data_IF_218075801290
#
_entry.id   IF_218075801290
#
_cell.length_a   1.000
_cell.length_b   1.000
_cell.length_c   1.000
_cell.angle_alpha   90.00
_cell.angle_beta   90.00
_cell.angle_gamma   90.00
#
_symmetry.space_group_name_H-M   'P 1'
#
loop_
_entity.id
_entity.type
_entity.pdbx_description
1 polymer ?
#
# COMPACT_ATOMS: atom_id res chain seq x y z
N UNK A 1 -3.41 13.73 3.84
CA UNK A 1 -3.86 12.61 3.39
C UNK A 1 -5.20 13.36 2.44
N UNK A 2 -5.01 13.22 1.17
CA UNK A 2 -5.78 13.67 -0.41
C UNK A 2 -5.26 14.84 -0.64
N UNK A 3 -5.16 15.31 -1.98
CA UNK A 3 -5.00 16.85 -3.04
C UNK A 3 -5.52 17.98 -1.99
N UNK A 4 -4.25 19.03 -2.06
CA UNK A 4 -4.46 19.85 -0.95
C UNK A 4 -5.76 20.83 -1.86
N UNK A 5 -6.77 21.12 -0.72
CA UNK A 5 -8.02 21.67 -1.38
C UNK A 5 -9.04 20.94 -1.19
N UNK A 6 -8.89 19.84 -1.10
CA UNK A 6 -10.47 18.63 -1.25
C UNK A 6 -10.91 18.76 -0.27
N UNK A 7 -12.42 18.94 -0.19
CA UNK A 7 -13.44 19.13 0.72
C UNK A 7 -13.07 17.10 1.57
N UNK A 8 -12.24 16.22 1.03
CA UNK A 8 -12.44 15.30 1.76
C UNK A 8 -10.57 14.84 2.16
N UNK A 9 -9.86 15.87 2.12
CA UNK A 9 -8.93 15.55 2.67
C UNK A 9 -8.79 15.88 4.17
N UNK A 10 -7.60 14.94 4.66
CA UNK A 10 -7.54 14.70 6.11
C UNK A 10 -6.17 15.58 6.59
N UNK A 11 -5.53 16.76 6.94
CA UNK A 11 -4.39 16.84 7.32
C UNK A 11 -4.08 16.05 8.63
N UNK A 12 -2.99 15.71 8.96
CA UNK A 12 -2.10 14.99 9.49
C UNK A 12 -1.11 15.79 10.49
N UNK A 13 -0.28 15.66 11.56
CA UNK A 13 1.19 15.28 12.20
C UNK A 13 1.35 14.17 12.44
N UNK A 14 2.79 14.09 11.79
CA UNK A 14 2.96 12.67 12.01
C UNK A 14 4.80 13.04 12.67
N UNK A 15 4.85 12.57 13.90
CA UNK A 15 5.72 13.14 14.88
C UNK A 15 6.71 11.56 14.57
N UNK A 16 7.99 11.07 14.38
CA UNK A 16 8.90 10.15 14.20
C UNK A 16 10.06 10.19 14.78
N UNK A 17 10.61 9.24 15.53
CA UNK A 17 12.36 8.97 15.43
C UNK A 17 13.26 8.40 14.33
N UNK A 18 12.43 7.71 12.86
CA UNK A 18 12.97 7.50 12.31
C UNK A 18 13.01 8.16 10.96
N UNK A 19 13.98 8.36 10.08
CA UNK A 19 14.27 8.77 9.26
C UNK A 19 14.09 7.97 7.71
N UNK A 20 13.89 6.69 7.99
CA UNK A 20 13.18 5.72 6.62
C UNK A 20 11.91 6.23 6.65
N UNK A 21 11.42 6.35 7.81
CA UNK A 21 9.39 6.51 7.94
C UNK A 21 9.11 8.20 7.77
N UNK A 22 10.30 9.11 7.61
CA UNK A 22 10.05 10.57 7.43
C UNK A 22 10.08 10.77 5.76
N UNK A 23 11.37 9.86 5.12
CA UNK A 23 11.59 10.17 3.41
C UNK A 23 10.52 9.07 2.80
N UNK A 24 9.57 8.16 3.48
CA UNK A 24 8.86 7.13 2.77
C UNK A 24 7.56 7.64 3.24
N UNK A 25 7.38 8.82 4.04
CA UNK A 25 6.19 9.55 4.19
C UNK A 25 6.17 10.79 2.67
N UNK A 26 7.51 11.04 2.94
CA UNK A 26 7.14 12.35 1.28
C UNK A 26 6.98 11.38 0.12
N UNK A 27 7.16 10.56 0.54
CA UNK A 27 6.68 9.41 -1.25
C UNK A 27 4.96 9.65 -0.89
N UNK A 28 4.66 8.12 -0.22
CA UNK A 28 3.31 8.09 -0.12
C UNK A 28 2.83 9.49 0.03
N UNK A 29 2.71 10.83 1.01
CA UNK A 29 1.89 11.51 0.94
C UNK A 29 2.05 13.12 0.27
N UNK A 30 1.52 13.62 0.63
CA UNK A 30 1.99 15.80 0.49
C UNK A 30 2.58 15.90 1.29
N UNK A 31 3.74 15.80 1.87
CA UNK A 31 4.50 16.80 2.93
C UNK A 31 4.68 18.12 3.03
N UNK A 32 4.43 19.05 3.12
CA UNK A 32 4.94 20.82 3.44
C UNK A 32 3.51 21.35 4.15
N UNK A 33 4.61 22.99 4.06
CA UNK A 33 3.79 24.13 5.12
C UNK A 33 2.13 24.25 4.44
N UNK A 34 1.68 23.39 3.45
CA UNK A 34 -0.15 23.52 3.16
C UNK A 34 -0.74 23.17 4.20
N UNK A 35 -0.20 22.64 5.17
CA UNK A 35 -1.09 21.45 6.31
C UNK A 35 -1.08 22.70 7.74
N UNK A 36 -0.32 23.51 7.59
CA UNK A 36 0.11 24.23 8.75
C UNK A 36 -1.37 25.22 8.87
N UNK A 37 -2.59 25.93 8.22
CA UNK A 37 -3.11 25.81 8.60
C UNK A 37 -5.00 25.72 9.30
N UNK A 38 -4.26 24.15 8.99
CA UNK A 38 -5.10 22.66 9.46
C UNK A 38 -4.69 22.99 11.04
N UNK A 39 -3.35 22.77 11.19
CA UNK A 39 -2.46 23.12 12.59
C UNK A 39 -3.03 23.62 13.46
N UNK A 40 -3.22 25.13 13.49
CA UNK A 40 -3.45 26.24 13.79
C UNK A 40 -4.54 26.34 14.37
N UNK A 41 -5.72 25.37 13.37
CA UNK A 41 -7.27 24.93 14.24
C UNK A 41 -7.61 23.99 14.87
N UNK A 42 -6.39 23.24 14.75
CA UNK A 42 -6.36 21.71 16.07
C UNK A 42 -7.03 20.78 15.04
N UNK A 43 -7.41 20.72 14.12
CA UNK A 43 -8.27 19.92 12.90
C UNK A 43 -6.83 19.48 12.21
N UNK A 44 -6.52 18.41 12.48
CA UNK A 44 -5.73 17.19 11.97
C UNK A 44 -5.60 15.98 12.80
N UNK A 45 -4.91 15.16 12.01
CA UNK A 45 -4.77 13.67 12.91
C UNK A 45 -3.15 14.01 13.80
N UNK A 46 -3.27 13.62 14.78
CA UNK A 46 -2.37 13.34 15.80
C UNK A 46 -1.73 12.22 15.65
N UNK A 47 -0.66 12.25 14.68
CA UNK A 47 0.15 10.70 14.57
C UNK A 47 1.42 10.94 15.54
N UNK A 48 1.38 9.86 16.74
CA UNK A 48 2.52 9.48 17.07
C UNK A 48 3.19 8.65 16.96
N UNK A 49 4.58 8.21 16.23
CA UNK A 49 5.50 6.87 15.91
C UNK A 49 6.56 6.96 16.78
N UNK A 50 7.14 5.98 17.56
CA UNK A 50 8.53 5.23 17.78
C UNK A 50 9.15 4.13 17.53
N UNK A 51 10.38 4.50 16.74
CA UNK A 51 11.32 2.79 16.40
C UNK A 51 11.29 1.72 18.14
N UNK A 52 10.78 2.95 19.03
CA UNK A 52 11.24 1.82 20.53
C UNK A 52 12.76 1.63 21.02
N UNK A 53 13.39 2.38 20.70
CA UNK A 53 15.08 2.40 20.98
C UNK A 53 15.66 3.42 20.77
N UNK A 54 15.94 4.28 21.93
CA UNK A 54 16.41 4.69 22.53
C UNK A 54 18.13 4.74 22.39
N UNK A 55 18.63 6.57 22.30
CA UNK A 55 20.18 6.75 21.74
C UNK A 55 21.28 5.27 23.32
N UNK A 56 21.97 5.08 22.46
CA UNK A 56 22.86 4.11 23.83
C UNK A 56 22.46 2.49 23.46
N UNK A 57 21.09 2.10 23.27
CA UNK A 57 21.04 0.71 22.96
C UNK A 57 22.08 -0.32 21.71
N UNK A 58 23.15 -0.40 21.51
CA UNK A 58 23.80 -0.98 20.92
C UNK A 58 22.64 -2.06 19.90
N UNK A 59 22.73 -1.39 18.76
CA UNK A 59 21.07 -1.55 17.40
C UNK A 59 21.84 -1.75 16.89
N UNK A 60 21.06 -3.33 15.89
CA UNK A 60 20.90 -3.22 14.24
C UNK A 60 20.61 -1.86 13.52
N UNK A 61 21.37 -1.90 11.86
CA UNK A 61 20.81 -0.83 11.45
C UNK A 61 19.24 -1.15 11.07
N UNK A 62 18.69 -1.89 11.55
CA UNK A 62 17.04 -1.55 11.88
C UNK A 62 16.48 -1.64 13.35
N UNK A 63 16.86 0.05 13.77
CA UNK A 63 15.75 -0.41 15.44
C UNK A 63 14.28 -0.35 15.26
N UNK A 64 14.22 -1.45 16.45
CA UNK A 64 12.67 -1.97 16.27
C UNK A 64 12.16 -2.42 17.67
N UNK A 65 11.90 -2.81 18.35
CA UNK A 65 10.78 -3.53 19.35
C UNK A 65 9.88 -3.87 19.45
N UNK A 66 9.76 -5.70 18.57
CA UNK A 66 9.18 -6.47 18.33
C UNK A 66 8.39 -6.65 19.72
N UNK A 67 8.78 -6.87 20.67
CA UNK A 67 8.03 -7.36 22.01
C UNK A 67 7.05 -6.36 22.27
N UNK A 68 7.48 -5.02 22.36
CA UNK A 68 6.53 -4.31 22.93
C UNK A 68 5.53 -3.71 21.47
N UNK A 69 5.66 -4.19 19.92
CA UNK A 69 5.18 -3.57 19.27
C UNK A 69 3.30 -3.15 19.40
N UNK A 70 3.33 -2.23 19.06
CA UNK A 70 2.37 -1.65 19.42
C UNK A 70 1.64 -0.20 18.33
N UNK A 71 0.18 -0.93 17.73
CA UNK A 71 -0.55 0.20 16.67
C UNK A 71 -1.80 0.37 17.26
N UNK A 72 -2.05 1.32 18.25
CA UNK A 72 -3.27 2.06 18.55
C UNK A 72 -4.02 2.98 17.90
N UNK A 73 -4.99 2.99 18.30
CA UNK A 73 -6.09 4.47 17.45
C UNK A 73 -7.41 4.71 18.44
N UNK A 74 -7.53 5.64 18.31
CA UNK A 74 -8.21 6.45 19.20
C UNK A 74 -9.07 7.56 18.36
N UNK A 75 -10.18 7.06 17.59
CA UNK A 75 -11.22 8.24 16.89
C UNK A 75 -11.47 9.33 17.65
N UNK A 76 -11.99 8.95 19.04
CA UNK A 76 -12.32 10.40 19.50
C UNK A 76 -11.34 11.39 19.68
N UNK A 77 -10.22 10.82 19.79
CA UNK A 77 -9.20 11.84 20.01
C UNK A 77 -8.62 12.74 18.32
N UNK A 78 -8.69 11.70 17.85
CA UNK A 78 -7.98 11.69 16.14
C UNK A 78 -6.67 11.72 16.66
N UNK A 79 -6.45 10.67 17.04
CA UNK A 79 -5.01 10.20 17.72
C UNK A 79 -4.49 8.44 17.13
N UNK A 80 -3.58 8.69 16.98
CA UNK A 80 -2.80 7.04 16.52
C UNK A 80 -1.85 7.60 17.24
N UNK A 81 -0.83 5.93 18.22
CA UNK A 81 -0.04 6.36 18.51
C UNK A 81 0.82 4.70 18.16
N UNK A 82 2.00 4.56 17.62
CA UNK A 82 2.36 3.43 16.95
C UNK A 82 3.74 2.99 17.47
N UNK A 83 4.44 2.06 18.48
CA UNK A 83 5.80 1.88 18.83
C UNK A 83 5.83 0.74 18.39
N UNK A 84 7.50 0.80 18.54
CA UNK A 84 8.06 -0.53 18.47
C UNK A 84 8.66 -1.30 16.96
N UNK A 85 8.00 -0.67 15.99
CA UNK A 85 8.03 -0.86 14.53
C UNK A 85 7.94 -0.03 13.72
N UNK A 86 9.33 0.41 12.64
CA UNK A 86 9.66 0.71 11.82
C UNK A 86 9.13 0.34 10.10
N UNK A 87 8.46 -0.51 10.59
CA UNK A 87 7.91 -0.85 8.85
C UNK A 87 6.86 -0.83 8.30
N UNK A 88 6.22 -0.26 7.29
CA UNK A 88 5.08 -0.27 6.35
C UNK A 88 3.91 0.52 7.29
N UNK A 89 2.82 -0.40 7.41
CA UNK A 89 1.57 0.04 7.73
C UNK A 89 1.90 0.55 8.84
N UNK A 90 2.49 -0.37 9.61
CA UNK A 90 2.95 0.28 11.19
C UNK A 90 3.26 1.42 11.41
N UNK A 91 4.40 2.32 10.97
CA UNK A 91 4.94 3.04 10.71
C UNK A 91 4.35 4.22 10.14
N UNK A 92 3.70 4.16 8.69
CA UNK A 92 3.60 5.45 8.08
C UNK A 92 1.68 5.40 8.50
N UNK A 93 2.01 6.01 9.62
CA UNK A 93 0.25 6.21 9.72
C UNK A 93 -0.90 6.91 8.59
N UNK A 94 -0.21 7.92 8.16
CA UNK A 94 -1.11 8.55 7.18
C UNK A 94 -1.37 7.31 6.05
N UNK A 95 -1.11 5.84 5.89
CA UNK A 95 -1.68 4.97 5.34
C UNK A 95 -2.68 4.25 5.68
N UNK A 96 -2.25 3.01 6.44
CA UNK A 96 -3.30 2.45 7.22
C UNK A 96 -4.07 3.00 8.35
N UNK A 97 -3.44 3.41 9.36
CA UNK A 97 -3.71 3.92 10.07
C UNK A 97 -4.89 5.38 10.66
N UNK A 98 -4.36 6.09 9.27
CA UNK A 98 -5.70 6.93 8.96
C UNK A 98 -6.67 6.70 7.65
N UNK A 99 -6.04 5.98 6.70
CA UNK A 99 -7.12 5.92 5.81
C UNK A 99 -7.57 5.26 5.62
N UNK A 100 -7.47 4.04 6.42
CA UNK A 100 -8.23 2.17 6.25
C UNK A 100 -9.55 2.86 7.64
N UNK A 101 -10.45 2.36 7.55
CA UNK A 101 -11.70 1.83 7.98
C UNK A 101 -12.77 0.91 7.49
N UNK A 102 -13.06 1.07 6.24
CA UNK A 102 -14.34 -0.12 5.22
C UNK A 102 -12.93 -0.48 3.95
N UNK A 103 -12.53 -1.40 3.94
CA UNK A 103 -11.95 -2.34 2.39
C UNK A 103 -10.84 -1.61 1.94
N UNK A 104 -9.79 -2.10 1.29
CA UNK A 104 -8.87 -1.38 0.02
C UNK A 104 -9.49 -1.53 -0.87
N UNK A 105 -9.40 -0.14 -1.55
CA UNK A 105 -10.32 0.03 -2.93
C UNK A 105 -9.02 0.62 -3.79
N UNK A 106 -8.89 0.01 -4.70
CA UNK A 106 -8.18 0.72 -6.06
C UNK A 106 -9.68 1.78 -6.63
N UNK A 107 -9.08 2.64 -7.26
CA UNK A 107 -9.36 3.13 -8.57
C UNK A 107 -9.01 3.55 -9.96
N UNK A 108 -9.85 3.50 -10.72
CA UNK A 108 -9.79 3.05 -12.69
C UNK A 108 -9.97 3.82 -13.02
N UNK A 109 -9.69 4.78 -14.52
CA UNK A 109 -10.44 5.29 -15.53
C UNK A 109 -10.37 4.54 -16.53
N UNK A 110 -11.27 3.23 -16.46
CA UNK A 110 -11.76 2.66 -18.50
C UNK A 110 -12.39 3.67 -18.95
N UNK A 111 -11.69 3.78 -20.63
CA UNK A 111 -11.75 4.22 -21.88
C UNK A 111 -12.08 3.12 -22.56
N UNK A 112 -13.58 3.38 -23.16
CA UNK A 112 -14.15 1.80 -24.09
C UNK A 112 -13.31 2.76 -25.68
N UNK A 113 -13.56 2.04 -26.63
CA UNK A 113 -12.64 1.97 -27.79
C UNK A 113 -14.03 3.39 -28.48
N UNK A 114 -14.82 3.79 -28.02
CA UNK A 114 -16.12 4.91 -28.79
C UNK A 114 -15.23 5.91 -27.83
N UNK A 115 -14.14 6.20 -27.19
CA UNK A 115 -13.89 7.46 -26.21
C UNK A 115 -14.49 7.64 -24.75
N UNK A 116 -15.42 6.87 -24.32
CA UNK A 116 -16.41 7.19 -23.35
C UNK A 116 -15.46 6.47 -22.16
N UNK A 117 -15.04 7.64 -21.02
CA UNK A 117 -14.50 7.15 -19.77
C UNK A 117 -15.12 7.19 -18.86
N UNK A 118 -15.13 6.04 -17.83
CA UNK A 118 -15.94 5.88 -17.00
C UNK A 118 -14.73 5.59 -15.92
N UNK A 119 -15.45 5.88 -14.40
CA UNK A 119 -14.05 5.45 -13.52
C UNK A 119 -15.32 4.10 -12.51
N UNK A 120 -14.12 3.18 -12.31
CA UNK A 120 -14.34 2.30 -11.34
C UNK A 120 -13.60 1.91 -9.80
N UNK A 121 -14.14 1.43 -9.06
CA UNK A 121 -13.80 1.21 -7.88
C UNK A 121 -13.53 -0.09 -7.16
N UNK A 122 -12.47 -0.93 -6.96
CA UNK A 122 -12.84 -2.21 -6.63
C UNK A 122 -11.71 -2.61 -5.55
N UNK A 123 -12.51 -3.30 -4.62
CA UNK A 123 -11.95 -3.89 -3.45
C UNK A 123 -11.15 -5.24 -3.25
N UNK A 124 -9.85 -5.57 -3.36
CA UNK A 124 -9.59 -7.00 -3.30
C UNK A 124 -8.49 -7.11 -1.97
N UNK A 125 -8.81 -8.17 -1.23
CA UNK A 125 -7.59 -8.59 -0.46
C UNK A 125 -5.88 -7.85 -0.98
N UNK A 126 -5.09 -8.23 0.33
CA UNK A 126 -3.90 -7.79 0.12
C UNK A 126 -3.39 -9.24 -0.95
N UNK A 127 -2.48 -8.14 -1.76
CA UNK A 127 -1.50 -9.38 -2.53
C UNK A 127 -2.42 -9.76 -3.26
N UNK A 128 -3.72 -9.54 -3.57
CA UNK A 128 -4.46 -10.42 -4.43
C UNK A 128 -4.56 -9.42 -6.00
N UNK A 129 -3.58 -8.62 -6.51
CA UNK A 129 -3.72 -8.03 -7.60
C UNK A 129 -4.01 -6.77 -7.88
N UNK A 130 -4.78 -5.81 -6.81
CA UNK A 130 -5.10 -4.35 -6.81
C UNK A 130 -3.69 -3.73 -7.74
N UNK A 131 -2.83 -3.84 -7.54
CA UNK A 131 -1.75 -2.47 -8.64
C UNK A 131 -1.57 -2.95 -9.95
N UNK A 132 -1.98 -4.21 -10.27
CA UNK A 132 -1.84 -5.02 -11.53
C UNK A 132 -2.76 -4.30 -12.09
N UNK A 133 -4.47 -4.70 -11.43
CA UNK A 133 -5.09 -4.05 -12.14
C UNK A 133 -5.51 -2.75 -12.01
N UNK A 134 -4.82 -2.16 -11.38
CA UNK A 134 -4.90 -0.10 -11.10
C UNK A 134 -3.92 -0.20 -12.39
N UNK A 135 -2.63 -0.69 -13.02
CA UNK A 135 -1.77 -0.37 -13.68
C UNK A 135 -2.29 -1.43 -14.63
N UNK A 136 -3.48 -1.64 -14.77
CA UNK A 136 -3.10 -2.79 -16.36
C UNK A 136 -3.18 -2.12 -17.84
N UNK A 137 -2.45 -2.41 -18.67
CA UNK A 137 -2.43 -2.41 -20.05
C UNK A 137 -3.19 -3.35 -20.57
N UNK A 138 -4.54 -2.86 -21.22
CA UNK A 138 -5.70 -3.84 -21.86
C UNK A 138 -5.10 -4.55 -23.06
N UNK A 139 -4.96 -5.99 -22.74
CA UNK A 139 -5.11 -6.95 -24.09
C UNK A 139 -6.05 -6.34 -24.90
N UNK A 140 -7.29 -5.86 -24.73
CA UNK A 140 -8.24 -5.40 -25.79
C UNK A 140 -7.68 -4.19 -26.67
N UNK A 141 -7.85 -4.30 -27.84
CA UNK A 141 -7.84 -2.73 -28.42
C UNK A 141 -9.11 -2.00 -28.67
N UNK A 142 -8.40 -0.92 -28.53
CA UNK A 142 -9.00 0.66 -28.21
C UNK A 142 -9.14 1.19 -26.96
N UNK A 143 -9.17 -0.60 -26.27
CA UNK A 143 -9.71 0.07 -24.72
C UNK A 143 -8.57 0.70 -23.82
N UNK A 144 -8.53 1.18 -22.69
CA UNK A 144 -7.23 2.34 -22.27
C UNK A 144 -7.63 2.09 -20.51
N UNK A 145 -6.69 1.99 -20.02
CA UNK A 145 -6.62 1.58 -18.44
C UNK A 145 -5.57 3.00 -18.06
N UNK A 146 -6.33 3.95 -17.26
CA UNK A 146 -5.66 5.20 -16.54
C UNK A 146 -5.76 4.69 -14.81
N UNK A 147 -4.76 4.61 -14.04
CA UNK A 147 -4.63 4.79 -12.98
C UNK A 147 -4.75 6.26 -12.22
N UNK A 148 -5.94 5.88 -11.18
CA UNK A 148 -6.24 7.12 -10.14
C UNK A 148 -5.44 6.49 -8.86
N UNK A 149 -5.65 5.29 -8.09
CA UNK A 149 -4.85 4.89 -7.11
C UNK A 149 -5.39 3.64 -6.84
N UNK A 150 -3.97 2.75 -6.28
CA UNK A 150 -4.18 1.26 -6.05
C UNK A 150 -4.63 0.64 -4.98
N UNK A 151 -5.03 1.50 -3.68
CA UNK A 151 -4.50 0.89 -2.64
C UNK A 151 -5.96 1.30 -1.61
N UNK A 152 -6.03 2.91 -1.64
CA UNK A 152 -6.90 3.16 -1.01
C UNK A 152 -7.95 4.34 -1.83
N UNK A 153 -9.27 4.32 -1.47
CA UNK A 153 -10.28 5.03 -1.96
C UNK A 153 -11.17 6.05 -0.84
N UNK A 154 -11.20 7.02 -0.99
CA UNK A 154 -12.26 7.95 0.21
C UNK A 154 -13.45 8.31 -1.18
N UNK A 155 -14.33 8.09 -0.16
CA UNK A 155 -15.45 8.41 -1.00
C UNK A 155 -16.54 8.72 -0.30
N UNK A 156 -17.32 9.75 -1.13
CA UNK A 156 -18.84 10.38 -0.70
C UNK A 156 -19.09 10.78 -1.97
N UNK A 157 -20.66 11.18 -1.58
CA UNK A 157 -21.68 11.21 -2.63
C UNK A 157 -21.61 13.12 -2.57
N UNK A 158 -21.61 13.73 -3.47
CA UNK A 158 -21.68 15.00 -3.78
C UNK A 158 -23.16 15.26 -4.07
N UNK A 159 -23.35 16.84 -3.69
CA UNK A 159 -24.47 17.12 -3.89
C UNK A 159 -25.79 17.24 -5.10
N UNK A 160 -25.35 16.17 -5.97
CA UNK A 160 -25.83 15.97 -7.32
C UNK A 160 -26.01 14.58 -7.50
N UNK A 161 -25.65 13.74 -5.93
CA UNK A 161 -26.04 12.39 -6.15
C UNK A 161 -24.85 11.52 -6.54
N UNK A 162 -24.10 11.89 -7.14
CA UNK A 162 -22.84 11.12 -7.56
C UNK A 162 -22.22 10.71 -6.84
N UNK A 163 -21.58 9.15 -6.56
CA UNK A 163 -19.86 8.85 -5.68
C UNK A 163 -18.55 9.36 -6.37
N UNK A 164 -17.93 10.42 -5.62
CA UNK A 164 -17.08 11.01 -5.71
C UNK A 164 -15.86 10.16 -5.32
N UNK A 165 -14.91 9.83 -5.40
CA UNK A 165 -13.58 9.07 -5.26
C UNK A 165 -12.28 9.48 -4.90
N UNK A 166 -11.42 9.64 -4.25
CA UNK A 166 -10.44 10.55 -4.51
C UNK A 166 -9.25 9.23 -3.93
N UNK A 167 -8.06 9.33 -4.78
CA UNK A 167 -6.95 8.28 -3.88
C UNK A 167 -6.13 9.58 -2.83
N UNK A 168 -6.62 8.98 -1.74
CA UNK A 168 -5.67 10.15 -0.26
C UNK A 168 -3.87 9.78 -0.26
N UNK A 169 -3.41 8.84 -1.10
CA UNK A 169 -2.36 8.51 -1.13
C UNK A 169 -1.76 9.81 -2.33
N UNK A 170 -0.13 9.42 -2.54
CA UNK A 170 0.77 10.21 -3.10
C UNK A 170 1.55 9.24 -4.14
N UNK A 171 1.71 8.09 -3.38
CA UNK A 171 2.71 7.47 -3.72
C UNK A 171 2.28 6.05 -4.11
N UNK A 172 3.19 5.04 -4.57
CA UNK A 172 2.68 3.41 -4.51
C UNK A 172 3.32 2.84 -3.36
N UNK A 173 2.87 2.06 -2.63
CA UNK A 173 3.27 0.77 -1.34
C UNK A 173 3.20 -0.39 -2.03
N UNK A 174 3.82 -0.78 -3.06
CA UNK A 174 3.51 -2.17 -3.76
C UNK A 174 4.18 -3.48 -3.55
N UNK A 175 3.72 -4.51 -3.38
CA UNK A 175 4.94 -6.34 -3.07
C UNK A 175 5.46 -6.18 -4.89
N UNK A 176 6.97 -6.25 -4.48
CA UNK A 176 7.78 -6.10 -5.85
C UNK A 176 7.32 -7.48 -5.82
N UNK A 177 7.75 -8.62 -5.21
CA UNK A 177 7.57 -9.88 -5.77
C UNK A 177 6.80 -10.05 -7.21
N UNK A 178 6.96 -11.04 -7.74
CA UNK A 178 6.09 -11.37 -9.61
C UNK A 178 5.94 -10.01 -10.11
N UNK A 179 6.37 -9.30 -9.58
CA UNK A 179 6.52 -7.73 -10.79
C UNK A 179 7.78 -7.72 -12.06
N UNK A 180 7.13 -8.01 -13.17
CA UNK A 180 7.55 -7.79 -13.97
C UNK A 180 7.37 -7.32 -15.09
N UNK A 181 8.37 -7.15 -16.24
CA UNK A 181 7.91 -6.22 -17.69
C UNK A 181 6.64 -6.86 -18.25
N UNK A 182 6.32 -8.07 -18.39
CA UNK A 182 4.97 -9.01 -18.58
C UNK A 182 4.17 -8.58 -17.95
N UNK A 183 4.39 -9.06 -16.47
CA UNK A 183 3.01 -8.98 -15.24
C UNK A 183 3.02 -7.38 -15.06
N UNK A 184 3.52 -6.43 -15.08
CA UNK A 184 3.44 -4.84 -14.88
C UNK A 184 4.42 -3.76 -15.20
N UNK A 185 4.39 -3.53 -16.51
CA UNK A 185 5.38 -3.18 -17.16
C UNK A 185 5.00 -1.26 -16.89
N UNK A 186 4.01 -0.77 -16.51
CA UNK A 186 3.86 0.24 -15.87
C UNK A 186 4.69 0.33 -13.98
N UNK A 187 4.62 -0.73 -13.56
CA UNK A 187 5.09 -0.73 -12.23
C UNK A 187 6.70 -0.59 -12.48
N UNK A 188 7.55 -1.44 -13.41
CA UNK A 188 8.55 -1.38 -14.08
C UNK A 188 8.76 -0.02 -14.19
N UNK A 189 8.63 0.44 -14.96
CA UNK A 189 8.74 1.86 -15.42
C UNK A 189 9.31 3.10 -14.33
N UNK A 190 7.93 2.97 -13.19
CA UNK A 190 7.64 3.89 -12.39
C UNK A 190 8.77 3.11 -10.94
N UNK A 191 9.25 2.62 -11.15
CA UNK A 191 10.27 2.00 -10.04
C UNK A 191 11.75 2.07 -10.37
N UNK A 192 12.31 2.79 -11.45
CA UNK A 192 13.30 2.83 -11.90
C UNK A 192 14.11 3.98 -11.54
N UNK A 193 13.37 5.01 -11.02
CA UNK A 193 13.99 6.29 -10.24
C UNK A 193 13.62 6.87 -8.71
N UNK A 194 14.06 7.30 -8.09
CA UNK A 194 13.17 8.09 -6.90
C UNK A 194 12.64 7.02 -5.80
N UNK A 195 13.01 6.05 -5.91
CA UNK A 195 12.14 4.60 -5.27
C UNK A 195 13.34 4.36 -4.20
N UNK A 196 12.78 3.55 -3.21
CA UNK A 196 12.62 2.92 -1.60
C UNK A 196 12.51 1.76 -1.60
N UNK A 197 13.45 1.09 -2.14
CA UNK A 197 13.41 -0.45 -2.08
C UNK A 197 13.58 -0.97 -0.83
N UNK A 198 12.48 -1.68 -0.43
CA UNK A 198 12.83 -1.96 1.30
C UNK A 198 13.09 -3.42 1.22
N UNK A 199 13.94 -4.55 1.63
CA UNK A 199 13.97 -6.05 1.92
C UNK A 199 13.97 -6.59 0.30
N UNK A 200 14.24 -6.43 -0.41
CA UNK A 200 14.64 -6.69 -1.74
C UNK A 200 15.83 -7.25 -1.73
N UNK A 201 16.08 -8.33 -2.87
CA UNK A 201 17.29 -9.08 -2.82
C UNK A 201 18.45 -7.57 -3.99
N UNK A 202 19.85 -7.86 -3.52
CA UNK A 202 20.98 -6.47 -4.25
C UNK A 202 21.51 -7.70 -5.18
N UNK A 203 21.78 -7.04 -6.41
CA UNK A 203 22.71 -7.55 -7.21
C UNK A 203 24.20 -6.37 -7.34
N UNK A 204 25.38 -7.41 -7.56
CA UNK A 204 26.77 -7.14 -7.28
C UNK A 204 26.72 -5.72 -8.56
N UNK A 205 25.97 -5.43 -9.07
CA UNK A 205 26.09 -4.45 -10.36
C UNK A 205 25.31 -3.21 -9.29
N UNK A 206 25.01 -3.52 -8.37
CA UNK A 206 24.13 -2.44 -8.29
C UNK A 206 22.46 -2.28 -7.98
N UNK A 207 22.19 -3.13 -8.73
CA UNK A 207 20.77 -3.13 -8.94
C UNK A 207 19.93 -4.13 -7.99
N UNK A 208 18.94 -4.15 -8.10
CA UNK A 208 17.71 -5.18 -7.05
C UNK A 208 16.92 -6.39 -8.05
N UNK A 209 16.75 -7.20 -7.11
CA UNK A 209 16.31 -8.57 -7.16
C UNK A 209 15.46 -8.74 -6.55
N UNK A 210 14.01 -10.00 -6.86
CA UNK A 210 13.08 -10.49 -6.27
C UNK A 210 12.59 -11.86 -7.16
N UNK A 211 11.40 -12.62 -6.43
CA UNK A 211 11.30 -14.03 -7.37
C UNK A 211 9.94 -12.88 -8.44
N UNK A 212 10.31 -13.82 -9.75
CA UNK A 212 9.73 -13.14 -10.92
C UNK A 212 9.89 -12.15 -11.68
N UNK A 213 11.29 -11.65 -11.26
CA UNK A 213 11.88 -10.58 -11.96
C UNK A 213 12.59 -11.26 -13.37
N UNK A 214 12.10 -10.64 -14.57
CA UNK A 214 12.23 -11.64 -15.42
C UNK A 214 13.90 -11.22 -16.21
N UNK A 215 14.66 -10.70 -15.63
CA UNK A 215 16.14 -9.94 -16.24
C UNK A 215 16.93 -11.31 -15.91
N UNK A 216 17.31 -12.16 -17.07
CA UNK A 216 18.30 -12.81 -16.65
C UNK A 216 19.85 -11.72 -16.57
N UNK A 217 20.20 -11.93 -15.31
CA UNK A 217 21.10 -11.38 -15.27
C UNK A 217 22.12 -11.32 -15.71
N UNK A 218 23.54 -10.20 -15.78
CA UNK A 218 24.75 -10.31 -16.39
C UNK A 218 25.40 -11.70 -16.02
N UNK A 219 26.07 -12.43 -17.10
CA UNK A 219 26.95 -13.51 -16.60
C UNK A 219 27.99 -12.66 -15.55
N UNK A 220 28.02 -13.77 -14.25
CA UNK A 220 28.97 -13.37 -13.16
C UNK A 220 28.55 -12.53 -12.20
N UNK A 221 26.96 -12.05 -12.57
CA UNK A 221 26.14 -11.21 -11.14
C UNK A 221 26.20 -12.14 -10.31
N UNK A 222 26.66 -11.31 -9.11
CA UNK A 222 26.22 -12.10 -7.99
C UNK A 222 25.32 -11.46 -6.82
N UNK A 223 24.48 -12.08 -6.11
CA UNK A 223 23.58 -11.66 -5.12
C UNK A 223 23.78 -11.80 -3.89
N UNK A 224 22.74 -10.52 -3.33
CA UNK A 224 22.86 -10.61 -1.75
C UNK A 224 21.59 -10.40 -1.55
N UNK A 225 21.13 -11.41 -0.99
CA UNK A 225 19.44 -11.58 0.19
C UNK A 225 19.27 -10.19 0.62
N UNK A 226 18.53 -10.21 0.96
CA UNK A 226 17.94 -9.07 2.18
C UNK A 226 18.35 -9.03 3.68
N UNK A 227 18.75 -10.35 3.66
CA UNK A 227 19.73 -11.09 5.22
C UNK A 227 20.40 -10.43 5.17
N UNK A 228 21.37 -9.65 4.08
CA UNK A 228 22.23 -9.42 3.94
C UNK A 228 23.64 -11.00 3.50
N UNK A 229 22.93 -12.01 2.94
CA UNK A 229 23.58 -13.50 3.14
C UNK A 229 23.81 -13.79 1.28
N UNK A 230 25.09 -14.33 0.93
CA UNK A 230 25.40 -14.59 -0.22
C UNK A 230 24.02 -15.25 -0.78
N UNK A 231 23.57 -15.17 -1.76
CA UNK A 231 22.36 -16.13 -2.50
C UNK A 231 22.50 -16.37 -3.84
N UNK A 232 21.62 -17.78 -4.16
CA UNK A 232 21.38 -18.29 -5.88
C UNK A 232 20.03 -18.26 -6.45
N UNK A 233 19.76 -17.51 -7.44
CA UNK A 233 18.44 -18.08 -8.10
C UNK A 233 18.05 -19.24 -8.04
N UNK A 234 16.90 -19.38 -6.86
CA UNK A 234 16.84 -21.14 -7.13
C UNK A 234 16.79 -22.00 -5.80
N UNK A 235 18.04 -21.85 -5.15
CA UNK A 235 17.74 -21.62 -3.54
C UNK A 235 16.82 -21.15 -3.00
N UNK A 236 16.79 -21.87 -1.72
CA UNK A 236 15.74 -21.73 -0.99
C UNK A 236 15.84 -20.46 -0.23
N UNK A 237 15.65 -19.64 -0.46
CA UNK A 237 14.93 -18.08 0.41
C UNK A 237 14.93 -17.31 -1.03
N UNK A 238 13.48 -16.39 -0.38
CA UNK A 238 13.10 -15.47 1.11
C UNK A 238 11.77 -15.30 1.26
N UNK A 239 11.80 -14.56 2.04
CA UNK A 239 11.02 -13.15 1.60
C UNK A 239 11.29 -12.20 2.53
N UNK A 240 11.28 -10.96 1.98
CA UNK A 240 10.48 -9.93 2.31
C UNK A 240 9.72 -8.54 1.28
N UNK A 241 8.44 -8.62 1.70
CA UNK A 241 7.82 -7.47 2.02
C UNK A 241 8.40 -6.01 1.12
N UNK A 242 7.42 -5.16 0.87
CA UNK A 242 6.88 -4.06 -0.11
C UNK A 242 8.08 -2.80 -0.34
N UNK A 243 7.54 -2.44 -1.55
CA UNK A 243 8.16 -1.83 -1.86
C UNK A 243 7.77 -0.25 -2.70
N UNK A 244 8.26 0.60 -1.97
CA UNK A 244 8.00 2.66 -2.35
C UNK A 244 8.26 2.87 -3.67
N UNK A 245 7.06 3.52 -3.93
CA UNK A 245 7.33 4.38 -5.41
C UNK A 245 7.14 5.34 -5.24
N UNK A 246 7.50 6.57 -5.92
CA UNK A 246 7.20 7.98 -6.24
C UNK A 246 6.21 7.90 -7.00
N UNK A 247 5.61 9.48 -7.29
CA UNK A 247 4.28 9.43 -7.26
C UNK A 247 3.73 9.16 -8.53
N UNK A 248 2.37 9.36 -8.91
CA UNK A 248 2.07 9.13 -10.13
C UNK A 248 2.30 9.44 -11.29
N UNK A 249 3.08 10.90 -11.52
CA UNK A 249 3.47 11.57 -12.55
C UNK A 249 4.88 11.06 -12.85
N UNK A 250 5.09 9.75 -12.78
CA UNK A 250 6.26 8.34 -13.05
C UNK A 250 5.71 7.31 -13.74
N UNK A 251 4.42 7.59 -13.60
CA UNK A 251 3.56 6.15 -13.93
C UNK A 251 2.99 6.72 -15.29
N UNK A 252 3.61 5.75 -16.12
CA UNK A 252 3.44 6.11 -18.03
C UNK A 252 1.56 6.21 -18.28
N UNK A 253 0.84 6.31 -17.37
CA UNK A 253 -0.89 5.64 -17.70
C UNK A 253 -1.27 6.41 -16.17
N UNK A 254 -1.05 6.99 -15.61
CA UNK A 254 -1.75 8.09 -14.46
C UNK A 254 -2.70 9.18 -14.85
N UNK A 255 -3.77 8.88 -14.20
CA UNK A 255 -5.01 9.31 -14.70
C UNK A 255 -4.68 11.21 -14.84
N UNK A 256 -4.87 11.54 -16.10
CA UNK A 256 -4.09 13.09 -16.14
C UNK A 256 -5.18 13.96 -15.11
N UNK A 257 -4.33 15.10 -14.81
CA UNK A 257 -3.96 15.97 -13.73
C UNK A 257 -5.27 17.64 -14.06
N UNK A 258 -5.96 16.95 -15.44
CA UNK A 258 -6.76 18.03 -15.78
C UNK A 258 -8.60 17.16 -15.32
N UNK A 259 -8.38 15.85 -14.60
CA UNK A 259 -9.82 15.88 -13.80
C UNK A 259 -10.18 16.67 -12.48
N UNK A 260 -11.32 17.26 -11.95
CA UNK A 260 -11.22 17.95 -10.69
C UNK A 260 -10.40 17.47 -9.39
N UNK A 261 -9.51 17.44 -9.19
CA UNK A 261 -8.50 16.73 -8.04
C UNK A 261 -8.76 16.77 -6.91
N UNK A 262 -9.52 18.26 -6.51
CA UNK A 262 -9.88 18.19 -5.05
C UNK A 262 -11.12 17.76 -5.10
N UNK A 263 -11.90 17.79 -6.36
CA UNK A 263 -13.56 17.20 -5.98
C UNK A 263 -13.80 15.55 -6.43
N UNK A 264 -12.32 15.04 -6.64
CA UNK A 264 -12.55 13.61 -7.12
C UNK A 264 -13.29 13.09 -8.04
N UNK A 265 -13.02 11.78 -8.68
CA UNK A 265 -13.92 11.12 -9.95
C UNK A 265 -15.15 10.71 -9.40
N UNK A 266 -15.96 10.81 -10.36
CA UNK A 266 -17.28 10.27 -10.15
C UNK A 266 -17.08 8.63 -10.92
N UNK A 267 -17.46 8.02 -9.79
CA UNK A 267 -17.76 6.41 -9.74
C UNK A 267 -18.96 5.83 -10.79
N UNK A 268 -18.89 5.27 -11.85
CA UNK A 268 -19.63 4.69 -12.52
C UNK A 268 -20.29 3.40 -11.28
N UNK A 269 -21.46 3.48 -10.94
CA UNK A 269 -22.47 2.85 -10.17
C UNK A 269 -23.57 2.62 -11.24
N UNK A 270 -23.34 1.00 -11.44
CA UNK A 270 -24.48 -0.11 -12.30
C UNK A 270 -25.54 -0.34 -11.40
N UNK A 271 -27.07 1.05 -12.35
CA UNK A 271 -28.34 0.69 -11.63
C UNK A 271 -28.25 -1.06 -11.01
N UNK A 272 -28.82 -1.22 -10.20
CA UNK A 272 -29.35 -2.56 -9.52
C UNK A 272 -29.89 -3.20 -10.42
N UNK A 273 -30.37 -2.77 -11.75
CA UNK A 273 -31.48 -3.85 -12.61
C UNK A 273 -30.90 -4.40 -13.94
N UNK A 274 -29.41 -4.07 -14.25
CA UNK A 274 -29.31 -3.88 -16.20
C UNK A 274 -28.01 -4.72 -16.05
N UNK A 275 -27.79 -6.17 -15.38
CA UNK A 275 -27.35 -7.21 -16.25
C UNK A 275 -28.58 -8.44 -15.99
N UNK A 276 -27.95 -8.80 -16.96
CA UNK A 276 -28.60 -10.29 -17.11
C UNK A 276 -27.78 -11.36 -16.54
N UNK A 277 -27.84 -11.98 -16.07
CA UNK A 277 -26.74 -13.64 -15.58
C UNK A 277 -25.72 -13.62 -16.41
N UNK A 278 -24.48 -13.29 -16.31
CA UNK A 278 -23.27 -13.63 -16.57
C UNK A 278 -22.68 -14.45 -15.48
N UNK A 279 -22.72 -15.57 -15.29
CA UNK A 279 -21.83 -16.58 -14.46
C UNK A 279 -20.88 -16.41 -13.09
N UNK A 280 -20.00 -15.32 -13.91
CA UNK A 280 -18.81 -14.56 -13.10
C UNK A 280 -19.27 -13.76 -12.04
N UNK A 281 -20.23 -12.88 -12.21
CA UNK A 281 -20.84 -12.32 -11.04
C UNK A 281 -21.91 -12.76 -10.01
N UNK A 282 -21.77 -12.74 -9.07
CA UNK A 282 -23.07 -13.16 -8.14
C UNK A 282 -23.63 -12.26 -7.07
N UNK A 283 -24.51 -12.66 -6.03
CA UNK A 283 -25.83 -12.34 -5.78
C UNK A 283 -25.51 -10.45 -4.90
N UNK A 284 -26.39 -9.80 -4.48
CA UNK A 284 -26.31 -8.43 -3.93
C UNK A 284 -24.72 -8.26 -3.26
N UNK A 285 -24.00 -7.30 -3.74
CA UNK A 285 -22.57 -7.02 -3.74
C UNK A 285 -22.17 -6.85 -2.16
N UNK A 286 -23.16 -6.35 -1.30
CA UNK A 286 -23.19 -6.42 0.04
C UNK A 286 -22.97 -7.58 0.62
N UNK A 287 -23.27 -8.53 0.20
CA UNK A 287 -23.04 -10.12 0.82
C UNK A 287 -21.87 -10.84 0.61
N UNK A 288 -21.54 -10.45 -1.02
CA UNK A 288 -19.93 -10.75 -1.52
C UNK A 288 -18.87 -10.62 -0.20
N UNK A 289 -19.45 -9.22 -0.23
CA UNK A 289 -18.25 -8.32 1.19
C UNK A 289 -17.84 -8.69 1.90
N UNK A 290 -18.65 -10.17 2.60
CA UNK A 290 -18.62 -10.49 4.15
C UNK A 290 -17.85 -11.95 3.43
N UNK A 291 -18.05 -12.18 2.76
CA UNK A 291 -17.59 -13.67 2.21
C UNK A 291 -16.01 -14.01 2.03
N UNK A 292 -15.37 -12.53 1.87
CA UNK A 292 -14.25 -12.32 1.38
C UNK A 292 -12.73 -12.89 2.40
N UNK A 293 -12.80 -13.99 2.54
CA UNK A 293 -11.52 -14.87 3.29
C UNK A 293 -10.41 -14.37 2.64
N UNK A 294 -9.29 -13.89 3.83
CA UNK A 294 -7.78 -14.17 3.14
C UNK A 294 -7.10 -15.23 3.47
N UNK A 295 -6.38 -15.57 2.67
CA UNK A 295 -5.86 -17.02 2.79
C UNK A 295 -5.34 -16.98 4.57
N UNK A 296 -5.46 -17.98 5.08
CA UNK A 296 -4.60 -18.04 6.37
C UNK A 296 -2.77 -17.76 5.89
N UNK A 297 -2.31 -17.22 6.54
CA UNK A 297 -0.72 -18.06 6.55
C UNK A 297 -0.75 -19.19 6.78
N UNK A 298 0.22 -19.75 5.95
CA UNK A 298 0.61 -21.27 6.66
C UNK A 298 1.85 -20.98 8.05
N UNK A 299 0.88 -21.66 8.94
CA UNK A 299 1.24 -22.03 10.10
C UNK A 299 2.61 -23.23 10.25
N UNK A 300 3.72 -22.65 9.84
CA UNK A 300 4.71 -23.74 10.73
C UNK A 300 4.08 -24.27 11.88
N UNK A 301 4.69 -25.29 12.08
CA UNK A 301 4.82 -26.69 13.02
C UNK A 301 5.75 -25.85 13.89
N UNK A 302 4.96 -25.41 14.79
CA UNK A 302 5.33 -25.24 16.27
C UNK A 302 5.97 -26.48 17.29
N UNK A 303 7.06 -27.11 16.91
CA UNK A 303 7.86 -27.98 17.55
C UNK A 303 8.26 -27.22 19.19
N UNK A 304 7.61 -27.11 20.07
CA UNK A 304 7.80 -26.63 21.45
C UNK A 304 8.03 -28.35 22.06
N UNK A 305 9.16 -28.40 22.82
CA UNK A 305 9.34 -29.67 23.78
C UNK A 305 8.49 -29.47 25.10
N UNK A 306 8.41 -30.75 25.50
CA UNK A 306 7.34 -30.40 26.63
C UNK A 306 7.92 -29.75 28.02
N UNK A 307 7.43 -29.12 28.33
CA UNK A 307 7.43 -27.92 29.68
C UNK A 307 7.87 -29.10 31.18
N UNK A 308 8.72 -28.82 32.44
CA UNK A 308 9.36 -29.47 32.65
C UNK A 308 7.86 -29.30 33.65
N UNK A 309 7.73 -30.44 34.02
CA UNK A 309 6.52 -31.23 35.63
C UNK A 309 6.92 -30.50 36.95
N UNK A 310 6.40 -29.52 37.48
CA UNK A 310 6.80 -28.71 38.86
C UNK A 310 6.23 -29.91 39.78
N UNK A 311 6.46 -30.43 41.05
CA UNK A 311 5.87 -30.86 42.00
C UNK A 311 4.92 -30.69 42.71
N UNK A 312 3.35 -31.21 42.42
CA UNK A 312 2.32 -30.96 43.21
C UNK A 312 2.48 -31.19 44.83
N UNK A 313 2.13 -29.97 45.54
CA UNK A 313 2.41 -29.78 47.07
C UNK A 313 1.02 -29.27 47.34
N UNK A 314 0.01 -30.02 48.53
CA UNK A 314 -0.53 -29.81 49.32
C UNK A 314 -0.96 -30.95 49.74
N UNK A 315 -1.75 -30.82 50.77
CA UNK A 315 -1.53 -30.35 52.26
C UNK A 315 -0.53 -30.01 53.52
#
# INVERSE_FOLDING_TARGET
>A
MGPPGSPLAQPGLQLTDSGYVAASMRIMTRVGYQVLPALARGDFIRCLHSVGRPQGEVGSHWPCDPARTLVAHEPARRRIVSYGSGYGGNSLLGKKCVALRLAAWLIVGVTDPAGHKRYLAAAFPSACGKTNLAMMRPALPGWRVECVGDDIAWMKFDDQGRLRAINPEFGFFGVAPGTSTRTNPAAMATIRANTIFTNVGQTSDGGVYWEGLEETPPPGTTFTSWLGQPWSPGEATPPPCPTRHPPAPQLPHSDPPDHPQPHGVALWLPSPFLWPPFPFFWPPAWWISRGLGGFPAPLLPHNHPPAPQLPHSDP
#
